data_IF_100428756299
#
_entry.id   IF_100428756299
#
_cell.length_a   1.000
_cell.length_b   1.000
_cell.length_c   1.000
_cell.angle_alpha   90.00
_cell.angle_beta   90.00
_cell.angle_gamma   90.00
#
_symmetry.space_group_name_H-M   'P 1'
#
loop_
_entity.id
_entity.type
_entity.pdbx_description
1 polymer ?
#
# COMPACT_ATOMS: atom_id res chain seq x y z
N UNK A 1 -10.18 -18.17 4.29
CA UNK A 1 -8.88 -17.47 4.25
C UNK A 1 -8.35 -17.06 5.14
N UNK A 2 -7.30 -16.88 6.08
CA UNK A 2 -6.41 -17.09 7.25
C UNK A 2 -5.96 -15.70 7.66
N UNK A 3 -6.69 -14.82 7.24
CA UNK A 3 -6.60 -13.81 7.55
C UNK A 3 -6.81 -13.17 9.30
N UNK A 4 -6.14 -12.25 10.01
CA UNK A 4 -6.13 -12.04 11.10
C UNK A 4 -8.08 -11.50 11.83
N UNK A 5 -8.31 -11.22 10.49
CA UNK A 5 -9.98 -10.89 10.77
C UNK A 5 -11.06 -11.69 10.08
N UNK A 6 -11.74 -12.61 10.49
CA UNK A 6 -12.64 -13.38 9.99
C UNK A 6 -13.23 -12.92 8.49
N UNK A 7 -13.51 -13.30 7.44
CA UNK A 7 -13.57 -13.22 6.39
C UNK A 7 -15.35 -12.57 6.10
N UNK A 8 -15.96 -12.82 7.10
CA UNK A 8 -17.36 -12.44 6.84
C UNK A 8 -16.85 -10.66 7.76
N UNK A 9 -16.33 -10.72 8.13
CA UNK A 9 -16.15 -9.01 8.56
C UNK A 9 -15.34 -8.31 8.44
N UNK A 10 -14.55 -8.44 7.13
CA UNK A 10 -13.71 -7.62 6.05
C UNK A 10 -15.02 -7.04 5.24
N UNK A 11 -14.80 -5.71 5.49
CA UNK A 11 -16.04 -4.79 4.52
C UNK A 11 -16.39 -4.71 3.06
N UNK A 12 -15.45 -5.37 2.62
CA UNK A 12 -15.38 -5.13 1.28
C UNK A 12 -15.61 -6.37 0.59
N UNK A 13 -15.64 -7.38 1.63
CA UNK A 13 -15.58 -9.03 0.65
C UNK A 13 -17.48 -8.83 0.28
N UNK A 14 -18.84 -8.39 0.99
CA UNK A 14 -19.85 -8.62 0.44
C UNK A 14 -19.71 -8.21 -1.11
N UNK A 15 -18.77 -6.94 -1.29
CA UNK A 15 -19.06 -6.35 -2.91
C UNK A 15 -18.16 -6.56 -3.46
N UNK A 16 -17.17 -7.63 -3.32
CA UNK A 16 -16.34 -8.35 -3.88
C UNK A 16 -16.66 -9.68 -4.28
N UNK A 17 -16.80 -10.34 -5.74
CA UNK A 17 -17.29 -11.12 -5.63
C UNK A 17 -16.83 -12.73 -5.53
N UNK A 18 -15.41 -12.85 -5.30
CA UNK A 18 -14.73 -13.23 -4.73
C UNK A 18 -13.19 -12.56 -3.62
N UNK A 19 -13.13 -13.32 -2.78
CA UNK A 19 -12.12 -13.07 -1.55
C UNK A 19 -10.63 -12.76 -2.54
N UNK A 20 -11.03 -13.71 -3.56
CA UNK A 20 -9.40 -13.82 -3.93
C UNK A 20 -8.87 -12.86 -4.97
N UNK A 21 -9.93 -11.21 -5.31
CA UNK A 21 -9.44 -10.43 -6.05
C UNK A 21 -8.51 -9.50 -4.76
N UNK A 22 -8.41 -9.51 -3.36
CA UNK A 22 -7.69 -9.36 -3.00
C UNK A 22 -5.97 -9.77 -2.39
N UNK A 23 -6.04 -10.85 -3.46
CA UNK A 23 -4.37 -12.00 -3.88
C UNK A 23 -4.04 -11.37 -4.53
N UNK A 24 -2.93 -10.69 -4.45
CA UNK A 24 -1.87 -10.52 -5.31
C UNK A 24 -0.98 -12.46 -6.30
N UNK A 25 -1.41 -12.47 -7.19
CA UNK A 25 -0.65 -13.89 -7.48
C UNK A 25 1.23 -13.81 -7.14
N UNK A 26 1.51 -12.93 -7.17
CA UNK A 26 3.05 -12.65 -6.82
C UNK A 26 3.42 -12.44 -5.91
N UNK A 27 2.13 -12.39 -4.87
CA UNK A 27 2.63 -12.21 -3.40
C UNK A 27 3.41 -13.59 -2.61
N UNK A 28 4.71 -13.17 -1.91
CA UNK A 28 6.00 -13.83 -1.34
C UNK A 28 5.71 -13.21 -0.06
N UNK A 29 5.01 -13.18 0.22
CA UNK A 29 5.47 -12.56 1.81
C UNK A 29 5.96 -10.86 2.04
N UNK A 30 6.00 -11.00 3.30
CA UNK A 30 6.57 -9.61 4.06
C UNK A 30 8.10 -9.77 4.89
N UNK A 31 9.04 -9.45 4.37
CA UNK A 31 10.57 -9.89 4.93
C UNK A 31 10.24 -9.55 6.72
N UNK A 32 9.48 -8.00 6.93
CA UNK A 32 9.32 -7.07 8.29
C UNK A 32 8.32 -7.86 8.81
N UNK A 33 7.76 -8.41 8.64
CA UNK A 33 6.44 -9.04 9.07
C UNK A 33 7.10 -10.54 9.29
N UNK A 34 7.77 -11.23 8.82
CA UNK A 34 8.68 -12.51 8.32
C UNK A 34 7.61 -13.44 8.27
N UNK A 35 6.69 -12.96 7.42
CA UNK A 35 5.77 -14.11 6.89
C UNK A 35 5.99 -14.45 5.18
N UNK A 36 5.67 -15.52 4.88
CA UNK A 36 5.68 -16.36 3.64
C UNK A 36 4.28 -15.63 2.27
N UNK A 37 3.44 -15.37 3.20
CA UNK A 37 2.25 -14.97 2.16
C UNK A 37 1.39 -14.13 2.86
N UNK A 38 1.27 -12.76 2.52
CA UNK A 38 0.51 -11.49 3.38
C UNK A 38 -0.61 -11.96 3.04
N UNK A 39 -1.34 -12.21 1.57
CA UNK A 39 -2.54 -12.83 1.84
C UNK A 39 -3.14 -13.70 2.79
N UNK A 40 -2.34 -14.93 2.49
CA UNK A 40 -3.10 -16.08 3.85
C UNK A 40 -2.81 -15.51 5.21
N UNK A 41 -1.42 -14.24 5.28
CA UNK A 41 -1.78 -13.87 6.87
C UNK A 41 -2.79 -13.15 7.06
N UNK A 42 -2.82 -11.56 6.55
CA UNK A 42 -3.86 -10.71 6.75
C UNK A 42 -5.08 -10.90 5.97
N UNK A 43 -4.79 -11.28 4.57
CA UNK A 43 -6.57 -11.46 3.95
C UNK A 43 -6.37 -10.58 2.84
N UNK A 44 -5.82 -10.30 2.77
CA UNK A 44 -4.97 -8.82 1.81
C UNK A 44 -3.95 -8.69 1.08
N UNK A 45 -3.51 -8.66 -0.14
CA UNK A 45 -1.89 -8.79 -0.62
C UNK A 45 -1.54 -7.10 -0.66
N UNK A 46 -2.50 -5.79 -0.96
CA UNK A 46 -2.22 -4.87 -1.09
C UNK A 46 -2.38 -3.81 0.32
N UNK A 47 -1.86 -2.23 -0.08
CA UNK A 47 -1.46 -1.36 1.05
C UNK A 47 -1.79 -0.49 1.06
N UNK A 48 -2.60 0.09 1.11
CA UNK A 48 -2.67 1.96 1.47
C UNK A 48 -1.72 2.65 2.30
N UNK A 49 -1.32 3.86 2.14
CA UNK A 49 -0.84 4.38 2.74
C UNK A 49 -1.08 4.83 3.84
N UNK A 50 -0.03 4.40 5.16
CA UNK A 50 -0.91 4.30 6.56
C UNK A 50 -0.54 5.24 7.26
N UNK A 51 0.44 5.61 7.16
CA UNK A 51 1.22 7.14 7.68
C UNK A 51 1.64 8.24 6.71
N UNK A 52 2.28 9.58 6.86
CA UNK A 52 2.54 9.88 5.88
C UNK A 52 4.25 10.06 6.28
N UNK A 53 5.18 9.44 5.20
CA UNK A 53 6.15 8.65 4.31
C UNK A 53 6.53 8.71 3.05
N UNK A 54 8.04 8.84 2.55
CA UNK A 54 8.07 8.54 1.68
C UNK A 54 7.76 9.72 0.17
N UNK A 55 6.97 10.54 0.85
CA UNK A 55 6.45 11.69 0.26
C UNK A 55 4.96 11.75 -0.03
N UNK A 56 4.70 10.39 0.49
CA UNK A 56 3.60 10.06 0.50
C UNK A 56 2.21 10.62 1.63
N UNK A 57 1.19 11.40 1.23
CA UNK A 57 0.76 11.51 2.48
C UNK A 57 -0.47 10.21 2.67
N UNK A 58 -0.55 9.96 3.83
CA UNK A 58 -1.46 8.70 4.25
C UNK A 58 -3.08 8.78 3.71
N UNK A 59 -4.25 7.59 3.31
CA UNK A 59 -5.29 7.79 2.80
C UNK A 59 -6.23 7.34 4.32
N UNK A 60 -5.97 6.19 4.89
CA UNK A 60 -7.07 6.16 5.61
C UNK A 60 -6.51 6.67 7.29
N UNK A 61 -8.04 6.42 8.08
CA UNK A 61 -8.07 7.13 9.31
C UNK A 61 -7.49 5.66 10.30
N UNK A 62 -6.84 4.99 10.89
CA UNK A 62 -6.66 4.14 11.94
C UNK A 62 -7.51 4.51 13.31
N UNK A 63 -8.04 3.54 13.38
CA UNK A 63 -9.08 3.32 14.40
C UNK A 63 -8.54 3.05 15.83
N UNK A 64 -7.31 2.66 16.16
CA UNK A 64 -6.32 2.59 17.23
C UNK A 64 -6.23 4.15 17.64
N UNK A 65 -6.34 5.18 17.17
CA UNK A 65 -6.20 6.26 17.78
C UNK A 65 -7.72 7.03 18.02
N UNK A 66 -7.61 7.76 19.09
CA UNK A 66 -8.55 8.92 19.48
C UNK A 66 -9.22 9.65 17.91
N UNK A 67 -10.33 9.36 18.54
CA UNK A 67 -11.43 9.82 17.31
C UNK A 67 -11.14 11.61 17.55
N UNK A 68 -10.92 11.80 15.84
CA UNK A 68 -10.85 13.38 15.99
C UNK A 68 -9.18 13.48 16.36
N UNK A 69 -8.43 12.82 16.38
CA UNK A 69 -6.89 13.29 16.26
C UNK A 69 -7.11 13.04 14.79
N UNK A 70 -5.55 13.51 13.75
CA UNK A 70 -5.12 13.72 12.83
C UNK A 70 -5.08 12.13 11.91
N UNK A 71 -4.58 11.05 12.83
CA UNK A 71 -4.04 9.90 12.39
C UNK A 71 -5.66 8.69 12.20
N UNK A 72 -6.45 9.30 13.69
CA UNK A 72 -8.19 8.54 13.27
C UNK A 72 -8.54 9.12 12.11
N UNK A 73 -8.06 10.20 11.18
CA UNK A 73 -8.90 10.92 10.45
C UNK A 73 -8.45 10.43 8.61
N UNK A 74 -9.21 9.75 8.40
CA UNK A 74 -8.93 9.57 6.74
C UNK A 74 -8.84 10.82 5.72
N UNK A 75 -8.23 10.87 4.64
CA UNK A 75 -8.05 12.16 4.28
C UNK A 75 -9.20 12.39 3.19
N UNK A 76 -9.63 13.42 2.98
CA UNK A 76 -10.89 13.62 1.91
C UNK A 76 -10.68 13.39 0.32
N UNK A 77 -11.72 12.88 0.00
CA UNK A 77 -11.88 13.13 -1.69
C UNK A 77 -11.64 14.19 -2.65
N UNK A 78 -11.58 15.51 -1.62
CA UNK A 78 -11.69 17.07 -1.89
C UNK A 78 -10.04 17.14 -1.94
N UNK A 79 -9.54 16.32 -0.97
CA UNK A 79 -7.86 16.73 -0.76
C UNK A 79 -6.93 15.67 -2.55
N UNK A 80 -7.68 14.35 -2.42
CA UNK A 80 -7.39 13.27 -3.39
C UNK A 80 -7.72 14.60 -4.82
N UNK A 81 -8.79 14.83 -5.15
CA UNK A 81 -8.85 15.87 -6.34
C UNK A 81 -7.78 17.15 -6.61
N UNK A 82 -7.04 17.55 -5.56
CA UNK A 82 -6.05 18.27 -5.90
C UNK A 82 -4.93 18.03 -7.17
N UNK A 83 -4.65 16.86 -7.19
CA UNK A 83 -3.66 16.34 -8.06
C UNK A 83 -3.72 14.98 -8.44
N UNK A 84 -5.39 13.89 -9.12
CA UNK A 84 -5.45 12.85 -8.75
C UNK A 84 -4.40 11.82 -9.18
N UNK A 85 -3.91 12.06 -10.56
CA UNK A 85 -2.94 11.73 -11.50
C UNK A 85 -1.71 11.07 -10.56
N UNK A 86 -1.21 12.22 -9.62
CA UNK A 86 0.28 11.64 -9.06
C UNK A 86 -0.50 11.16 -7.51
N UNK A 87 -1.68 10.95 -6.75
CA UNK A 87 -2.06 10.71 -5.47
C UNK A 87 -2.01 8.64 -5.35
N UNK A 88 -1.12 8.58 -4.79
CA UNK A 88 -0.80 7.26 -4.22
C UNK A 88 -2.03 7.04 -3.32
N UNK A 89 -3.03 6.48 -3.71
CA UNK A 89 -3.75 5.30 -3.44
C UNK A 89 -3.31 4.09 -2.15
N UNK A 90 -2.76 2.99 -3.38
CA UNK A 90 -2.62 1.55 -2.35
C UNK A 90 -1.48 1.51 -3.51
N UNK A 91 -0.91 0.31 -3.48
CA UNK A 91 0.10 -0.57 -3.86
C UNK A 91 -0.34 -1.99 -3.69
N UNK A 92 0.66 -2.56 -3.80
CA UNK A 92 1.56 -4.34 -3.24
C UNK A 92 1.52 -4.00 -1.78
N UNK A 93 1.26 -4.81 -0.93
CA UNK A 93 1.89 -4.80 0.62
C UNK A 93 2.64 -4.41 0.63
N UNK A 94 4.03 -4.11 0.24
CA UNK A 94 5.28 -4.23 0.49
C UNK A 94 6.24 -2.76 -0.30
N UNK A 95 5.01 -2.40 -1.21
CA UNK A 95 5.56 -1.18 -1.89
C UNK A 95 6.13 -0.21 -1.41
N UNK A 96 6.26 0.16 0.14
CA UNK A 96 7.01 1.09 0.76
C UNK A 96 8.27 0.85 0.69
N UNK A 97 9.21 1.46 1.07
CA UNK A 97 10.65 1.24 0.57
C UNK A 97 11.57 1.09 2.01
N UNK A 98 11.23 0.62 3.15
CA UNK A 98 11.60 -0.06 4.16
C UNK A 98 11.29 -1.88 4.45
N UNK A 99 11.31 -2.34 3.01
CA UNK A 99 11.06 -3.84 3.07
C UNK A 99 12.54 -4.57 2.41
N UNK A 100 13.80 -3.52 1.87
CA UNK A 100 15.11 -3.82 1.17
C UNK A 100 14.44 -3.73 -0.28
N UNK A 101 15.34 -4.37 -1.24
CA UNK A 101 15.15 -4.81 -2.13
C UNK A 101 15.78 -6.47 -2.88
N UNK A 102 16.39 -7.13 -1.70
CA UNK A 102 16.98 -7.80 -1.71
C UNK A 102 16.89 -9.79 -1.52
N UNK A 103 15.57 -9.72 0.01
CA UNK A 103 14.82 -10.37 0.52
C UNK A 103 14.23 -11.24 -0.67
N UNK A 104 13.87 -12.08 -1.04
CA UNK A 104 12.97 -12.95 -1.88
C UNK A 104 11.56 -12.54 -1.74
N UNK A 105 11.51 -12.54 -0.25
CA UNK A 105 9.59 -12.29 0.06
C UNK A 105 9.34 -10.84 -0.12
N UNK A 106 10.83 -10.01 -0.39
CA UNK A 106 10.18 -8.48 -0.41
C UNK A 106 10.21 -8.29 -2.18
N UNK A 107 10.73 -9.01 -3.08
CA UNK A 107 10.34 -9.17 -4.27
C UNK A 107 9.78 -9.96 -5.34
N UNK A 108 8.36 -9.21 -5.06
CA UNK A 108 6.95 -10.04 -5.39
C UNK A 108 7.34 -9.93 -7.06
N UNK A 109 7.00 -8.53 -7.48
CA UNK A 109 7.29 -8.45 -8.82
C UNK A 109 8.48 -7.83 -9.18
N UNK A 110 9.40 -8.46 -10.48
CA UNK A 110 10.57 -8.51 -10.72
C UNK A 110 10.58 -8.11 -12.28
N UNK A 111 11.35 -7.33 -12.52
CA UNK A 111 11.34 -6.90 -14.19
C UNK A 111 12.71 -6.49 -14.63
N UNK A 112 13.50 -7.61 -15.31
CA UNK A 112 14.93 -7.52 -15.49
C UNK A 112 15.77 -7.21 -14.49
N UNK A 113 16.09 -7.44 -13.52
CA UNK A 113 16.56 -7.68 -12.38
C UNK A 113 15.84 -6.47 -11.38
N UNK A 114 14.91 -5.82 -11.47
CA UNK A 114 13.90 -4.50 -10.95
C UNK A 114 12.93 -4.33 -10.21
N UNK A 115 13.33 -4.44 -8.94
CA UNK A 115 11.76 -4.77 -8.13
C UNK A 115 10.85 -3.59 -8.54
N UNK A 116 9.70 -3.86 -8.65
CA UNK A 116 8.32 -2.70 -9.20
C UNK A 116 7.00 -3.05 -8.89
N UNK A 117 6.21 -2.42 -8.65
CA UNK A 117 5.55 -2.80 -7.34
C UNK A 117 4.04 -2.05 -8.69
N UNK A 118 2.95 -2.75 -8.11
CA UNK A 118 1.59 -2.27 -8.95
C UNK A 118 1.27 -1.54 -8.21
N UNK A 119 0.84 0.10 -8.54
CA UNK A 119 0.65 1.17 -7.43
C UNK A 119 -0.69 2.23 -8.34
N UNK A 120 -1.85 2.27 -7.54
CA UNK A 120 -3.53 2.71 -7.92
C UNK A 120 -2.92 4.36 -7.59
N UNK A 121 -3.84 4.79 -8.75
CA UNK A 121 -3.31 6.48 -8.32
C UNK A 121 -4.80 7.10 -7.86
N UNK A 122 -4.95 8.31 -7.60
CA UNK A 122 -6.44 8.96 -7.07
C UNK A 122 -7.44 9.17 -8.51
N UNK A 123 -7.20 8.82 -9.50
CA UNK A 123 -8.11 9.10 -10.26
C UNK A 123 -8.21 7.46 -11.23
N UNK A 124 -8.02 6.55 -10.46
CA UNK A 124 -8.67 5.46 -11.01
C UNK A 124 -7.05 4.83 -12.07
N UNK A 125 -6.40 5.17 -12.18
CA UNK A 125 -5.12 4.71 -13.40
C UNK A 125 -4.41 3.61 -12.16
N UNK A 126 -3.37 2.58 -12.57
CA UNK A 126 -2.54 1.63 -12.42
C UNK A 126 -1.51 1.99 -13.25
N UNK A 127 -0.10 1.83 -12.27
CA UNK A 127 0.94 2.01 -12.72
C UNK A 127 1.79 0.20 -12.37
N UNK A 128 2.62 0.70 -13.10
CA UNK A 128 4.12 -0.48 -12.54
C UNK A 128 4.88 0.49 -12.20
N UNK A 129 5.07 0.72 -11.01
CA UNK A 129 6.37 1.74 -10.67
C UNK A 129 7.36 0.85 -10.54
N UNK A 130 8.97 1.76 -10.49
CA UNK A 130 10.07 1.23 -10.16
C UNK A 130 10.22 2.92 -9.04
N UNK A 131 10.56 2.52 -8.07
CA UNK A 131 11.14 3.45 -7.29
C UNK A 131 12.66 3.88 -7.55
N UNK A 132 12.63 5.17 -7.35
CA UNK A 132 13.95 5.40 -7.42
C UNK A 132 14.80 5.06 -5.97
N UNK A 133 16.30 4.55 -6.64
CA UNK A 133 16.93 4.02 -5.65
C UNK A 133 17.03 4.65 -3.95
N UNK A 134 17.13 5.62 -3.88
CA UNK A 134 16.93 6.90 -2.22
C UNK A 134 15.41 6.94 -2.07
N UNK A 135 14.48 5.94 -2.57
CA UNK A 135 13.49 6.00 -2.08
C UNK A 135 13.37 4.85 -0.66
N UNK A 136 14.37 4.08 -0.47
CA UNK A 136 14.31 3.02 0.71
C UNK A 136 14.91 4.27 1.76
N UNK A 137 15.33 5.79 1.61
CA UNK A 137 16.12 6.54 3.10
C UNK A 137 15.00 7.42 2.99
N UNK A 138 13.82 7.47 2.32
CA UNK A 138 12.45 8.54 2.16
C UNK A 138 12.05 8.27 3.44
N UNK A 139 11.77 7.81 4.33
CA UNK A 139 10.92 7.05 5.31
C UNK A 139 10.32 8.26 6.30
N UNK A 140 11.32 9.30 6.05
CA UNK A 140 10.93 10.26 7.01
C UNK A 140 10.76 11.61 6.37
N UNK A 141 10.63 11.29 5.02
CA UNK A 141 10.48 12.61 4.07
C UNK A 141 8.55 12.84 4.44
N UNK A 142 8.57 13.98 4.38
CA UNK A 142 7.23 14.49 4.65
C UNK A 142 6.38 14.53 3.25
N UNK A 143 4.95 14.68 3.15
CA UNK A 143 4.15 14.43 1.78
C UNK A 143 4.51 15.52 1.31
N UNK A 144 4.20 15.74 -0.12
CA UNK A 144 4.86 16.66 -1.18
C UNK A 144 3.69 16.32 -2.47
N UNK A 145 3.00 16.63 -2.49
CA UNK A 145 1.70 17.18 -3.55
C UNK A 145 2.55 17.73 -4.67
N UNK A 146 3.47 18.68 -5.09
CA UNK A 146 4.26 19.02 -6.28
C UNK A 146 5.19 17.92 -6.22
N UNK A 147 5.05 17.08 -5.71
CA UNK A 147 6.42 16.12 -6.21
C UNK A 147 5.82 14.96 -7.62
N UNK A 148 6.26 14.37 -8.26
CA UNK A 148 5.88 13.15 -9.25
C UNK A 148 4.67 12.31 -8.60
N UNK A 149 4.80 12.19 -6.77
CA UNK A 149 3.50 11.59 -6.31
C UNK A 149 3.28 11.44 -4.79
N UNK A 150 2.41 11.72 -4.49
CA UNK A 150 1.80 12.43 -2.71
C UNK A 150 0.97 11.42 -2.64
#
# INVERSE_FOLDING_TARGET
VHGLVDEADRPLNPYAGSTEVFRCPADKGDALMDNDHVFTFLGNSYRVAWWNAFRVQWVIGLDSYPAGSPEATPIRGSEVARKPTTKVIQGDWHWHGNRGITDKRSVWHNFSGEARYNVAFGDGHVEFVRWPNEFLNWVNVPPDIEFDWW
#
